data_IF_394826067501
#
_entry.id   IF_394826067501
#
_cell.length_a   1.000
_cell.length_b   1.000
_cell.length_c   1.000
_cell.angle_alpha   90.00
_cell.angle_beta   90.00
_cell.angle_gamma   90.00
#
_symmetry.space_group_name_H-M   'P 1'
#
loop_
_entity.id
_entity.type
_entity.pdbx_description
1 polymer ?
#
# COMPACT_ATOMS: atom_id res chain seq x y z
N UNK A 1 21.30 -6.96 -23.86
CA UNK A 1 20.69 -6.83 -22.47
C UNK A 1 19.96 -5.72 -22.22
N UNK A 2 18.96 -5.82 -22.24
CA UNK A 2 17.46 -4.32 -21.32
C UNK A 2 17.94 -5.31 -20.02
N UNK A 3 18.08 -4.35 -19.54
CA UNK A 3 18.43 -4.62 -17.90
C UNK A 3 16.88 -3.76 -17.32
N UNK A 4 16.20 -5.04 -16.29
CA UNK A 4 15.17 -3.76 -15.45
C UNK A 4 15.43 -3.07 -14.41
N UNK A 5 14.72 -2.04 -14.03
CA UNK A 5 14.70 -1.25 -12.80
C UNK A 5 13.76 -1.91 -11.55
N UNK A 6 14.17 -1.73 -10.62
CA UNK A 6 13.10 -1.98 -9.65
C UNK A 6 12.91 -1.06 -8.83
N UNK A 7 11.66 -0.25 -8.52
CA UNK A 7 11.65 0.75 -7.44
C UNK A 7 10.92 0.19 -6.44
N UNK A 8 11.42 0.38 -5.43
CA UNK A 8 10.64 0.04 -3.97
C UNK A 8 9.93 1.10 -3.40
N UNK A 9 8.31 1.12 -3.05
CA UNK A 9 7.74 2.07 -2.12
C UNK A 9 7.12 1.65 -1.03
N UNK A 10 7.96 2.42 -0.13
CA UNK A 10 7.25 2.63 1.29
C UNK A 10 6.46 3.31 1.93
N UNK A 11 5.59 3.21 3.13
CA UNK A 11 4.26 4.10 3.56
C UNK A 11 4.33 3.93 4.48
N UNK A 12 4.22 4.54 5.58
CA UNK A 12 3.58 4.88 6.97
C UNK A 12 2.15 5.53 7.66
N UNK A 13 1.36 4.63 7.60
CA UNK A 13 -0.16 5.57 7.47
C UNK A 13 -0.53 5.59 9.17
N UNK A 14 -0.52 6.82 9.80
CA UNK A 14 -0.36 7.14 10.97
C UNK A 14 -1.85 7.75 11.13
N UNK A 15 -2.84 7.02 11.95
CA UNK A 15 -4.22 7.13 12.63
C UNK A 15 -4.35 7.85 13.99
N UNK A 16 -4.36 8.49 14.40
CA UNK A 16 -4.38 9.42 15.54
C UNK A 16 -6.07 9.73 16.04
N UNK A 17 -6.72 9.12 16.83
CA UNK A 17 -7.93 9.68 17.81
C UNK A 17 -7.58 10.99 18.74
N UNK A 18 -8.09 12.07 17.92
CA UNK A 18 -8.25 13.04 19.15
C UNK A 18 -9.00 13.24 20.19
N UNK A 19 -10.47 12.34 19.73
CA UNK A 19 -11.55 12.15 20.22
C UNK A 19 -11.50 11.88 22.09
N UNK A 20 -13.13 12.12 22.58
CA UNK A 20 -12.72 11.47 24.21
C UNK A 20 -13.16 10.08 23.93
N UNK A 21 -13.73 9.46 22.64
CA UNK A 21 -14.43 7.91 22.90
C UNK A 21 -13.46 7.16 21.54
N UNK A 22 -13.02 5.93 21.93
CA UNK A 22 -12.95 4.50 21.03
C UNK A 22 -13.72 5.14 19.70
N UNK A 23 -12.82 4.87 18.97
CA UNK A 23 -13.47 5.25 17.38
C UNK A 23 -13.02 3.59 16.47
N UNK A 24 -14.00 3.56 15.98
CA UNK A 24 -13.52 2.13 14.51
C UNK A 24 -13.74 2.88 13.66
N UNK A 25 -12.53 2.75 12.46
CA UNK A 25 -12.31 3.55 11.24
C UNK A 25 -12.23 2.21 10.27
N UNK A 26 -12.42 2.39 9.20
CA UNK A 26 -11.40 1.43 8.14
C UNK A 26 -10.81 2.00 7.00
N UNK A 27 -9.38 1.67 7.24
CA UNK A 27 -8.63 2.54 6.13
C UNK A 27 -8.42 1.85 4.82
N UNK A 28 -8.78 2.61 3.74
CA UNK A 28 -8.34 1.58 2.12
C UNK A 28 -7.00 2.57 1.35
N UNK A 29 -6.32 1.67 1.01
CA UNK A 29 -5.53 1.96 0.08
C UNK A 29 -5.54 0.88 -0.90
N UNK A 30 -4.31 1.63 -1.97
CA UNK A 30 -4.61 1.01 -3.17
C UNK A 30 -2.84 0.76 -3.43
N UNK A 31 -2.69 -0.69 -3.62
CA UNK A 31 -1.33 -0.89 -4.85
C UNK A 31 -1.32 -0.64 -6.35
N UNK A 32 -1.06 -0.47 -7.20
CA UNK A 32 -0.96 -0.38 -8.48
C UNK A 32 -1.50 -1.95 -8.79
N UNK A 33 -1.85 -1.76 -10.14
CA UNK A 33 -2.51 -3.10 -10.28
C UNK A 33 -1.70 -2.75 -12.15
N UNK A 34 -0.83 -3.58 -13.02
CA UNK A 34 -0.22 -3.54 -14.06
C UNK A 34 -1.11 -4.28 -14.75
N UNK A 35 -1.53 -3.50 -16.25
CA UNK A 35 -1.63 -4.12 -17.26
C UNK A 35 -1.05 -4.43 -18.60
N UNK A 36 -0.30 -4.32 -18.18
CA UNK A 36 1.39 -4.64 -18.65
C UNK A 36 1.90 -6.10 -17.90
N UNK A 37 2.39 -7.00 -19.17
CA UNK A 37 2.79 -8.61 -18.48
C UNK A 37 4.26 -8.27 -18.37
N UNK A 38 5.64 -7.05 -18.69
CA UNK A 38 6.13 -6.58 -18.65
C UNK A 38 6.68 -5.58 -17.37
N UNK A 39 5.65 -5.10 -16.79
CA UNK A 39 5.39 -3.97 -15.32
C UNK A 39 5.00 -5.10 -14.47
N UNK A 40 6.04 -5.70 -13.07
CA UNK A 40 5.81 -6.48 -12.46
C UNK A 40 5.25 -5.60 -10.89
N UNK A 41 4.13 -5.51 -10.46
CA UNK A 41 4.14 -5.09 -9.23
C UNK A 41 3.92 -6.17 -7.96
N UNK A 42 4.62 -6.08 -7.16
CA UNK A 42 4.76 -6.70 -5.64
C UNK A 42 4.17 -6.44 -4.69
N UNK A 43 3.47 -6.69 -4.15
CA UNK A 43 3.19 -6.54 -2.56
C UNK A 43 4.08 -7.29 -1.64
N UNK A 44 5.08 -6.40 -0.91
CA UNK A 44 6.07 -6.82 0.03
C UNK A 44 5.08 -6.85 1.06
N UNK A 45 4.79 -5.48 2.21
CA UNK A 45 3.82 -5.45 3.01
C UNK A 45 3.01 -4.85 3.56
N UNK A 46 1.69 -5.42 4.20
CA UNK A 46 0.19 -4.69 4.27
C UNK A 46 -0.12 -4.47 5.86
N UNK A 47 0.96 -5.15 6.94
CA UNK A 47 0.87 -4.61 7.83
C UNK A 47 -0.39 -5.31 8.82
N UNK A 48 -0.81 -6.86 8.40
CA UNK A 48 -2.12 -6.93 8.69
C UNK A 48 -3.56 -7.04 8.23
N UNK A 49 -3.25 -5.99 6.65
CA UNK A 49 -4.69 -5.33 6.60
C UNK A 49 -5.17 -6.85 4.94
N UNK A 50 -6.12 -6.77 5.04
CA UNK A 50 -6.97 -7.19 4.07
C UNK A 50 -6.34 -6.83 2.68
N UNK A 51 -5.63 -7.99 1.66
CA UNK A 51 -5.40 -7.48 0.45
C UNK A 51 -6.23 -7.98 -0.58
N UNK A 52 -6.80 -7.33 -1.51
CA UNK A 52 -7.18 -7.79 -2.32
C UNK A 52 -6.24 -7.85 -3.80
N UNK A 53 -6.06 -8.85 -4.54
CA UNK A 53 -4.92 -9.46 -5.82
C UNK A 53 -5.34 -8.65 -6.84
N UNK A 54 -6.65 -8.52 -7.36
CA UNK A 54 -7.46 -8.46 -8.64
C UNK A 54 -7.73 -7.20 -8.76
N UNK A 55 -7.78 -5.98 -7.43
CA UNK A 55 -7.96 -4.88 -7.47
C UNK A 55 -6.90 -3.55 -6.96
N UNK A 56 -6.16 -4.84 -6.36
CA UNK A 56 -4.53 -4.02 -5.63
C UNK A 56 -5.57 -3.37 -3.73
N UNK A 57 -6.81 -3.08 -3.85
CA UNK A 57 -6.88 -2.68 -2.60
C UNK A 57 -6.35 -3.20 -1.08
N UNK A 58 -5.84 -2.50 -0.19
CA UNK A 58 -5.99 -2.78 1.10
C UNK A 58 -6.78 -2.29 1.83
N UNK A 59 -7.19 -3.09 3.20
CA UNK A 59 -8.51 -2.85 4.15
C UNK A 59 -7.85 -3.06 5.75
N UNK A 60 -8.01 -1.94 6.03
CA UNK A 60 -7.69 -2.58 7.85
C UNK A 60 -8.82 -1.64 8.51
N UNK A 61 -9.44 -2.81 9.33
CA UNK A 61 -10.01 -2.19 10.03
C UNK A 61 -9.48 -2.59 11.45
N UNK A 62 -9.54 -0.68 12.03
CA UNK A 62 -9.22 -0.75 13.45
C UNK A 62 -9.72 0.11 14.45
N UNK A 63 -9.49 -0.08 15.53
CA UNK A 63 -9.98 -0.12 16.35
C UNK A 63 -8.80 0.89 17.36
N UNK A 64 -9.12 2.51 17.13
CA UNK A 64 -8.43 3.69 18.03
C UNK A 64 -8.65 4.08 19.16
N UNK A 65 -8.18 3.56 20.17
CA UNK A 65 -8.91 4.49 21.36
C UNK A 65 -9.12 6.02 21.81
N UNK A 66 -9.16 6.56 22.94
CA UNK A 66 -9.25 8.22 22.76
C UNK A 66 -8.16 8.56 23.24
N UNK A 67 -7.66 9.18 22.73
CA UNK A 67 -5.98 9.94 22.42
C UNK A 67 -5.01 9.11 22.16
N UNK A 68 -5.21 7.80 21.61
CA UNK A 68 -4.22 6.97 21.00
C UNK A 68 -3.93 6.90 19.83
N UNK A 69 -2.68 6.63 18.86
CA UNK A 69 -2.77 6.30 17.49
C UNK A 69 -2.19 5.23 17.54
N UNK A 70 -2.21 4.92 16.17
CA UNK A 70 -1.94 3.54 15.52
C UNK A 70 -0.99 3.69 14.16
N UNK A 71 -0.40 2.62 13.90
CA UNK A 71 0.82 2.67 12.42
C UNK A 71 0.05 1.68 11.26
N UNK A 72 0.08 1.65 10.25
CA UNK A 72 0.04 1.07 9.38
C UNK A 72 1.58 1.10 8.31
N UNK A 73 1.57 -0.29 7.81
CA UNK A 73 2.62 -0.22 6.76
C UNK A 73 2.53 -0.31 5.66
N UNK A 74 2.42 0.09 4.11
CA UNK A 74 2.50 -0.56 3.18
C UNK A 74 3.72 -0.45 2.18
N UNK A 75 4.01 -1.81 2.07
CA UNK A 75 5.48 -1.42 1.14
C UNK A 75 5.02 -2.66 0.00
N UNK A 76 5.69 -1.92 -1.40
CA UNK A 76 5.12 -2.77 -2.46
C UNK A 76 6.16 -2.35 -3.51
N UNK A 77 7.16 -3.44 -4.40
CA UNK A 77 7.93 -2.96 -5.82
C UNK A 77 6.91 -2.83 -7.15
N UNK A 78 7.56 -1.99 -7.93
CA UNK A 78 7.16 -2.05 -9.12
C UNK A 78 8.99 -2.17 -9.99
N UNK A 79 8.80 -3.42 -10.77
CA UNK A 79 9.36 -3.58 -11.80
C UNK A 79 9.17 -3.93 -13.28
N UNK A 80 10.41 -2.84 -13.47
CA UNK A 80 9.98 -2.93 -14.99
C UNK A 80 11.22 -2.74 -16.30
N UNK A 81 11.44 -2.96 -17.25
CA UNK A 81 12.53 -2.72 -18.41
C UNK A 81 13.08 -1.14 -18.40
N UNK A 82 13.85 -1.19 -18.55
CA UNK A 82 14.66 0.66 -18.53
C UNK A 82 14.31 1.48 -19.47
N UNK A 83 13.95 0.57 -20.68
CA UNK A 83 13.48 1.21 -21.99
C UNK A 83 11.98 1.94 -21.65
N UNK A 84 10.93 1.51 -21.06
CA UNK A 84 9.31 1.55 -20.71
C UNK A 84 9.51 2.85 -19.41
N UNK A 85 8.67 3.95 -20.32
CA UNK A 85 8.73 5.04 -19.24
C UNK A 85 7.10 5.11 -18.57
N UNK A 86 7.12 4.18 -17.53
CA UNK A 86 5.84 4.30 -16.62
C UNK A 86 4.96 5.76 -16.43
N UNK A 87 3.98 5.35 -16.69
CA UNK A 87 3.19 6.68 -16.33
C UNK A 87 2.04 6.06 -15.23
N UNK A 88 1.65 7.07 -14.28
CA UNK A 88 0.51 7.12 -13.33
C UNK A 88 1.09 6.54 -12.04
N UNK A 89 2.32 6.33 -11.67
CA UNK A 89 2.78 5.97 -10.31
C UNK A 89 2.62 7.20 -9.26
#
# INVERSE_FOLDING_TARGET
LSSDIERTFAYEIKVKNNKKGSVKIIVEEQIPISEQEDIIVKQIEVSGGKYNQETGEIKWEVNVDAGKSISKKLVFSVRHPKDKQIQGL
#
